data_IF_690893149143
#
_entry.id   IF_690893149143
#
_cell.length_a   1.000
_cell.length_b   1.000
_cell.length_c   1.000
_cell.angle_alpha   90.00
_cell.angle_beta   90.00
_cell.angle_gamma   90.00
#
_symmetry.space_group_name_H-M   'P 1'
#
loop_
_entity.id
_entity.type
_entity.pdbx_description
1 polymer ?
#
# COMPACT_ATOMS: atom_id res chain seq x y z
N UNK A 1 22.69 -6.48 8.06
CA UNK A 1 22.33 -7.18 6.81
C UNK A 1 21.08 -7.42 6.28
N UNK A 2 19.88 -6.49 6.84
CA UNK A 2 18.98 -7.58 6.40
C UNK A 2 17.96 -6.94 5.92
N UNK A 3 17.41 -7.35 4.67
CA UNK A 3 16.34 -6.74 4.32
C UNK A 3 16.54 -6.44 2.10
N UNK A 4 17.91 -7.11 1.91
CA UNK A 4 17.95 -6.76 0.29
C UNK A 4 17.30 -8.27 -0.11
N UNK A 5 16.59 -8.20 -0.72
CA UNK A 5 16.04 -9.24 -1.60
C UNK A 5 17.19 -9.50 -2.49
N UNK A 6 17.44 -10.96 -2.76
CA UNK A 6 18.47 -11.59 -3.75
C UNK A 6 17.70 -12.42 -4.97
N UNK A 7 18.32 -12.47 -5.85
CA UNK A 7 18.51 -12.80 -7.31
C UNK A 7 19.59 -13.62 -7.59
N UNK A 8 19.75 -15.15 -7.86
CA UNK A 8 20.76 -15.58 -8.67
C UNK A 8 21.89 -14.64 -9.33
N UNK A 9 21.74 -13.15 -9.66
CA UNK A 9 22.33 -12.61 -10.44
C UNK A 9 22.47 -10.94 -9.85
N UNK A 10 21.83 -10.31 -8.63
CA UNK A 10 21.24 -9.20 -8.33
C UNK A 10 20.76 -9.30 -7.23
N UNK A 11 21.48 -8.41 -6.08
CA UNK A 11 21.15 -7.91 -4.97
C UNK A 11 20.15 -6.72 -5.13
N UNK A 12 18.70 -6.32 -4.42
CA UNK A 12 18.23 -5.24 -4.32
C UNK A 12 17.29 -5.16 -3.79
N UNK A 13 17.21 -3.31 -3.31
CA UNK A 13 16.10 -3.00 -2.60
C UNK A 13 15.35 -1.99 -3.07
N UNK A 14 13.98 -2.63 -3.45
CA UNK A 14 13.45 -1.41 -3.85
C UNK A 14 12.34 -0.97 -3.66
N UNK A 15 12.10 0.30 -3.18
CA UNK A 15 11.01 1.18 -2.64
C UNK A 15 10.46 1.98 -3.12
N UNK A 16 8.86 1.53 -3.33
CA UNK A 16 8.23 2.66 -3.77
C UNK A 16 7.23 3.47 -2.56
N UNK A 17 7.13 4.98 -3.09
CA UNK A 17 6.12 5.48 -2.26
C UNK A 17 4.88 5.51 -3.30
N UNK A 18 3.69 5.07 -3.29
CA UNK A 18 2.51 5.07 -4.19
C UNK A 18 1.65 5.54 -3.48
N UNK A 19 1.40 6.69 -4.27
CA UNK A 19 0.08 7.78 -3.59
C UNK A 19 -0.96 7.65 -4.72
N UNK A 20 -2.09 7.60 -4.29
CA UNK A 20 -3.42 7.67 -5.49
C UNK A 20 -4.68 8.33 -5.12
N UNK A 21 -5.37 9.04 -5.58
CA UNK A 21 -6.53 9.61 -5.23
C UNK A 21 -7.36 9.07 -5.79
N UNK A 22 -9.08 9.08 -5.48
CA UNK A 22 -9.95 8.61 -6.12
C UNK A 22 -10.31 9.60 -6.99
N UNK A 23 -11.19 8.82 -8.21
CA UNK A 23 -11.91 9.58 -9.27
C UNK A 23 -12.90 11.07 -8.68
N UNK A 24 -12.54 11.86 -9.59
CA UNK A 24 -13.14 13.35 -8.99
C UNK A 24 -13.03 13.95 -7.49
N UNK A 25 -12.07 13.35 -7.21
CA UNK A 25 -11.58 13.52 -5.25
C UNK A 25 -12.82 13.54 -4.05
N UNK A 26 -13.60 12.79 -4.33
CA UNK A 26 -15.06 12.85 -3.36
C UNK A 26 -14.25 12.24 -2.21
N UNK A 27 -14.88 12.84 -1.06
CA UNK A 27 -14.42 12.69 0.22
C UNK A 27 -15.21 11.46 0.47
N UNK A 28 -15.09 10.01 0.20
CA UNK A 28 -15.67 8.98 0.34
C UNK A 28 -14.45 8.07 1.06
N UNK A 29 -13.57 8.53 1.40
CA UNK A 29 -12.61 7.41 2.28
C UNK A 29 -12.96 7.97 3.76
N UNK A 30 -13.88 7.34 3.96
CA UNK A 30 -14.22 7.69 5.37
C UNK A 30 -14.96 6.63 6.35
N UNK A 31 -15.05 6.64 7.02
CA UNK A 31 -15.33 5.30 8.25
C UNK A 31 -15.22 3.58 7.67
N UNK A 32 -16.40 2.52 7.38
CA UNK A 32 -15.91 1.34 6.95
C UNK A 32 -15.34 1.45 5.71
N UNK A 33 -16.06 2.16 4.95
CA UNK A 33 -15.40 2.25 3.07
C UNK A 33 -13.50 2.80 3.20
N UNK A 34 -12.97 3.20 3.85
CA UNK A 34 -11.49 3.24 4.38
C UNK A 34 -10.85 2.48 4.81
N UNK A 35 -11.45 1.96 5.93
CA UNK A 35 -11.20 0.45 6.46
C UNK A 35 -11.21 -0.51 5.49
N UNK A 36 -12.27 -1.20 4.79
CA UNK A 36 -12.10 -2.29 3.91
C UNK A 36 -11.25 -1.94 2.48
N UNK A 37 -11.36 -0.64 2.10
CA UNK A 37 -10.09 -0.75 1.09
C UNK A 37 -9.01 -0.65 1.47
N UNK A 38 -8.51 -0.39 3.03
CA UNK A 38 -6.95 -0.83 3.32
C UNK A 38 -6.70 -2.59 3.30
N UNK A 39 -7.79 -3.44 4.02
CA UNK A 39 -7.61 -4.41 3.57
C UNK A 39 -7.45 -5.11 2.19
N UNK A 40 -8.05 -4.90 1.55
CA UNK A 40 -8.34 -4.78 0.17
C UNK A 40 -6.95 -4.79 -0.53
N UNK A 41 -6.08 -3.67 -0.12
CA UNK A 41 -4.84 -3.46 -0.11
C UNK A 41 -3.70 -4.55 -0.09
N UNK A 42 -4.31 -4.56 1.17
CA UNK A 42 -3.48 -5.61 2.00
C UNK A 42 -3.53 -7.11 1.62
N UNK A 43 -4.40 -7.75 1.42
CA UNK A 43 -4.72 -8.48 0.30
C UNK A 43 -4.20 -9.05 -0.58
N UNK A 44 -4.06 -7.51 -1.56
CA UNK A 44 -3.70 -7.78 -2.84
C UNK A 44 -2.21 -7.31 -2.46
N UNK A 45 -1.63 -6.55 -1.96
CA UNK A 45 -0.11 -6.74 -1.84
C UNK A 45 0.37 -8.22 -1.48
N UNK A 46 -0.53 -8.87 -0.42
CA UNK A 46 -0.13 -10.43 0.24
C UNK A 46 -0.18 -11.53 -0.61
N UNK A 47 -0.99 -11.14 -1.73
CA UNK A 47 -1.09 -12.15 -2.63
C UNK A 47 -0.35 -11.94 -3.89
N UNK A 48 0.78 -10.95 -3.89
CA UNK A 48 1.64 -10.83 -5.23
C UNK A 48 3.42 -10.76 -3.95
N UNK A 49 2.85 -11.19 -2.89
CA UNK A 49 4.40 -11.23 -2.03
C UNK A 49 5.39 -10.17 -1.67
N UNK A 50 4.54 -8.68 -1.85
CA UNK A 50 5.16 -7.62 -1.84
C UNK A 50 4.82 -7.17 -0.29
N UNK A 51 6.18 -6.48 0.22
CA UNK A 51 5.99 -5.95 1.83
C UNK A 51 5.88 -4.69 1.42
N UNK A 52 4.63 -4.46 2.44
CA UNK A 52 4.15 -3.31 2.97
C UNK A 52 5.09 -2.50 4.22
N UNK A 53 5.72 -1.57 4.31
CA UNK A 53 6.79 -0.70 5.05
C UNK A 53 5.42 0.27 5.87
N UNK A 54 5.12 0.77 4.73
CA UNK A 54 4.10 1.87 5.94
C UNK A 54 3.01 2.00 4.89
N UNK A 55 1.79 1.93 5.82
CA UNK A 55 0.63 2.32 4.89
C UNK A 55 -0.45 3.42 5.35
N UNK A 56 -0.41 4.55 5.25
CA UNK A 56 -1.45 5.40 5.15
C UNK A 56 -2.43 6.01 4.55
N UNK A 57 -3.52 5.19 4.91
CA UNK A 57 -4.90 6.16 4.10
C UNK A 57 -5.34 6.96 4.95
N UNK A 58 -5.53 8.31 3.70
CA UNK A 58 -5.82 10.06 4.05
C UNK A 58 -7.57 9.51 4.60
N UNK A 59 -7.81 9.72 5.64
CA UNK A 59 -9.31 9.86 5.91
C UNK A 59 -8.99 11.40 5.75
N UNK A 60 -10.71 11.62 5.18
CA UNK A 60 -10.86 12.99 5.20
C UNK A 60 -12.22 13.02 6.34
N UNK A 61 -11.78 14.39 6.84
CA UNK A 61 -12.95 14.20 8.18
C UNK A 61 -14.19 14.60 7.44
N UNK A 62 -15.28 13.78 8.18
CA UNK A 62 -16.54 14.70 8.12
C UNK A 62 -16.49 16.20 8.37
#
# INVERSE_FOLDING_TARGET
MDGYKKNSHAVYDIKYHVIWVIKYRYKVLYGPIAIRTRELIRQGCEARGITIYGQEVIFVPQ
#
